data_IF_075892315441
#
_entry.id   IF_075892315441
#
_cell.length_a   1.000
_cell.length_b   1.000
_cell.length_c   1.000
_cell.angle_alpha   90.00
_cell.angle_beta   90.00
_cell.angle_gamma   90.00
#
_symmetry.space_group_name_H-M   'P 1'
#
loop_
_entity.id
_entity.type
_entity.pdbx_description
1 polymer ?
#
# COMPACT_ATOMS: atom_id res chain seq x y z
N UNK A 1 -56.76 -1.16 76.92
CA UNK A 1 -57.25 -1.14 75.30
C UNK A 1 -56.82 -0.35 74.48
N UNK A 2 -55.81 -0.41 73.81
CA UNK A 2 -54.80 0.70 73.27
C UNK A 2 -55.56 0.66 71.70
N UNK A 3 -56.20 1.82 71.58
CA UNK A 3 -57.05 1.95 70.47
C UNK A 3 -55.80 2.63 69.21
N UNK A 4 -55.45 2.29 68.26
CA UNK A 4 -54.75 2.26 67.48
C UNK A 4 -55.65 3.62 66.24
N UNK A 5 -54.59 4.35 66.47
CA UNK A 5 -55.34 5.57 65.59
C UNK A 5 -55.62 5.35 64.38
N UNK A 6 -56.53 6.10 63.67
CA UNK A 6 -56.93 5.44 62.58
C UNK A 6 -55.89 5.74 61.12
N UNK A 7 -55.39 6.74 61.41
CA UNK A 7 -54.22 7.38 60.67
C UNK A 7 -52.84 6.96 60.04
N UNK A 8 -52.90 5.78 61.28
CA UNK A 8 -51.97 4.67 61.21
C UNK A 8 -51.57 4.23 59.97
N UNK A 9 -52.43 3.13 59.65
CA UNK A 9 -52.88 2.31 58.63
C UNK A 9 -52.71 3.06 57.19
N UNK A 10 -53.42 4.08 57.20
CA UNK A 10 -53.42 5.19 56.14
C UNK A 10 -51.67 5.73 55.19
N UNK A 11 -51.02 6.26 56.47
CA UNK A 11 -49.73 6.63 57.20
C UNK A 11 -48.57 5.43 56.14
N UNK A 12 -49.20 4.16 56.69
CA UNK A 12 -48.31 2.77 56.22
C UNK A 12 -48.29 2.94 54.92
N UNK A 13 -49.69 2.66 54.67
CA UNK A 13 -50.39 2.21 53.12
C UNK A 13 -49.57 3.05 52.10
N UNK A 14 -49.34 4.54 52.07
CA UNK A 14 -49.35 5.77 51.47
C UNK A 14 -47.81 5.52 51.51
N UNK A 15 -46.99 5.22 52.58
CA UNK A 15 -45.42 4.83 52.36
C UNK A 15 -45.19 3.58 52.04
N UNK A 16 -45.90 2.68 51.72
CA UNK A 16 -45.79 1.40 50.97
C UNK A 16 -45.67 1.73 49.39
N UNK A 17 -46.74 2.57 49.34
CA UNK A 17 -46.85 2.62 47.71
C UNK A 17 -46.08 3.42 47.06
N UNK A 18 -45.71 4.63 47.71
CA UNK A 18 -44.45 5.56 47.15
C UNK A 18 -43.50 4.89 47.19
N UNK A 19 -43.01 3.93 48.09
CA UNK A 19 -42.05 3.30 48.45
C UNK A 19 -41.54 2.16 47.07
N UNK A 20 -42.63 1.82 47.00
CA UNK A 20 -42.68 0.56 45.55
C UNK A 20 -42.51 1.42 44.31
N UNK A 21 -43.21 2.27 44.56
CA UNK A 21 -43.50 3.32 43.07
C UNK A 21 -41.40 3.86 42.81
N UNK A 22 -41.12 4.49 44.17
CA UNK A 22 -40.00 4.78 43.63
C UNK A 22 -38.80 3.70 43.80
N UNK A 23 -38.95 2.56 43.99
CA UNK A 23 -37.94 1.29 43.62
C UNK A 23 -37.84 0.76 42.34
N UNK A 24 -39.41 0.96 41.89
CA UNK A 24 -39.47 0.43 40.67
C UNK A 24 -38.52 1.39 39.27
N UNK A 25 -39.58 2.38 39.81
CA UNK A 25 -38.70 3.65 38.84
C UNK A 25 -37.18 3.98 39.01
N UNK A 26 -36.50 3.70 40.08
CA UNK A 26 -35.04 3.77 40.46
C UNK A 26 -33.94 2.52 39.73
N UNK A 27 -34.91 1.10 40.09
CA UNK A 27 -34.89 0.18 39.35
C UNK A 27 -34.33 0.10 37.72
N UNK A 28 -35.46 0.77 37.03
CA UNK A 28 -35.72 0.48 35.28
C UNK A 28 -34.78 1.43 35.10
N UNK A 29 -34.34 2.58 35.47
CA UNK A 29 -33.48 3.60 35.09
C UNK A 29 -31.41 3.13 35.19
N UNK A 30 -31.56 2.55 36.59
CA UNK A 30 -30.25 1.80 36.76
C UNK A 30 -30.10 0.70 35.69
N UNK A 31 -30.91 0.06 35.28
CA UNK A 31 -30.55 -0.69 34.55
C UNK A 31 -30.66 -0.38 33.29
N UNK A 32 -31.65 0.43 32.85
CA UNK A 32 -31.40 1.52 31.13
C UNK A 32 -30.20 1.91 31.40
N UNK A 33 -29.57 2.38 32.29
CA UNK A 33 -28.24 3.19 31.95
C UNK A 33 -27.14 2.19 32.23
N UNK A 34 -27.11 1.17 32.87
CA UNK A 34 -26.36 0.00 32.26
C UNK A 34 -26.03 -1.04 31.26
N UNK A 35 -27.57 -1.01 30.68
CA UNK A 35 -27.32 -1.50 29.14
C UNK A 35 -27.26 -0.29 28.01
N UNK A 36 -27.48 0.96 28.37
CA UNK A 36 -26.91 2.02 27.47
C UNK A 36 -25.53 1.89 27.55
N UNK A 37 -24.55 2.16 28.84
CA UNK A 37 -23.32 1.88 28.62
C UNK A 37 -22.30 0.16 28.30
N UNK A 38 -23.49 -0.29 27.92
CA UNK A 38 -22.72 -1.57 27.32
C UNK A 38 -22.95 -1.70 25.88
N UNK A 39 -23.93 -0.70 25.37
CA UNK A 39 -24.10 -1.03 24.16
C UNK A 39 -23.42 0.14 23.71
N UNK A 40 -23.01 1.12 24.43
CA UNK A 40 -21.90 2.18 24.08
C UNK A 40 -20.71 1.65 24.17
N UNK A 41 -20.36 0.76 24.59
CA UNK A 41 -18.91 0.16 24.98
C UNK A 41 -18.68 -0.92 23.36
N UNK A 42 -20.05 -1.75 23.04
CA UNK A 42 -20.21 -2.73 22.26
C UNK A 42 -20.00 -1.62 20.70
N UNK A 43 -20.23 -0.35 20.55
CA UNK A 43 -20.73 -0.13 19.49
C UNK A 43 -19.03 0.45 19.11
N UNK A 44 -18.55 1.24 20.36
CA UNK A 44 -17.03 1.80 20.30
C UNK A 44 -16.12 -0.03 19.69
N UNK A 45 -16.53 -0.57 20.51
CA UNK A 45 -15.31 -1.57 19.88
C UNK A 45 -15.52 -2.24 18.36
N UNK A 46 -16.88 -2.47 18.11
CA UNK A 46 -17.43 -2.45 16.60
C UNK A 46 -16.82 -1.50 15.60
N UNK A 47 -16.78 -0.54 15.49
CA UNK A 47 -16.11 1.08 15.07
C UNK A 47 -14.47 0.59 14.91
N UNK A 48 -13.88 0.00 16.18
CA UNK A 48 -12.62 0.02 16.74
C UNK A 48 -12.12 -1.22 15.36
N UNK A 49 -13.02 -2.14 15.30
CA UNK A 49 -12.84 -3.45 15.01
C UNK A 49 -13.21 -3.14 12.67
N UNK A 50 -14.30 -2.09 12.53
CA UNK A 50 -14.23 -1.50 11.50
C UNK A 50 -13.31 -0.85 10.92
N UNK A 51 -12.53 0.14 11.76
CA UNK A 51 -11.42 1.01 11.36
C UNK A 51 -10.15 0.23 11.13
N UNK A 52 -9.98 -1.24 12.06
CA UNK A 52 -8.88 -1.99 11.66
C UNK A 52 -9.09 -2.60 10.26
N UNK A 53 -10.05 -3.01 9.73
CA UNK A 53 -10.69 -3.70 8.60
C UNK A 53 -10.40 -2.78 7.47
N UNK A 54 -10.49 -2.10 7.54
CA UNK A 54 -10.52 -0.61 6.83
C UNK A 54 -9.11 -0.61 6.24
N UNK A 55 -8.46 0.14 7.56
CA UNK A 55 -6.83 -0.20 7.21
C UNK A 55 -6.22 -1.15 7.06
N UNK A 56 -6.79 -2.36 6.96
CA UNK A 56 -5.68 -3.76 6.40
C UNK A 56 -6.48 -3.97 5.04
N UNK A 57 -7.30 -3.25 5.01
CA UNK A 57 -7.94 -3.60 3.52
C UNK A 57 -7.16 -2.52 2.49
N UNK A 58 -7.03 -1.16 2.76
CA UNK A 58 -6.63 -0.68 2.35
C UNK A 58 -4.94 -0.23 1.75
N UNK A 59 -4.28 -1.28 3.07
CA UNK A 59 -3.04 -1.31 3.14
C UNK A 59 -2.66 -2.54 1.95
N UNK A 60 -3.97 -4.16 1.88
CA UNK A 60 -3.87 -4.52 0.92
C UNK A 60 -3.77 -4.11 -0.48
N UNK A 61 -4.95 -3.54 -0.60
CA UNK A 61 -4.98 -2.55 -2.35
C UNK A 61 -4.14 -2.05 -2.84
N UNK A 62 -3.24 -0.91 -1.64
CA UNK A 62 -2.13 -0.22 -2.08
C UNK A 62 -0.75 -0.98 -2.27
N UNK A 63 -0.89 -2.21 -1.85
CA UNK A 63 0.58 -3.14 -2.20
C UNK A 63 0.02 -3.55 -3.17
N UNK A 64 -1.02 -4.10 -3.93
CA UNK A 64 -1.82 -4.99 -4.64
C UNK A 64 -1.18 -3.94 -6.61
N UNK A 65 -1.71 -2.27 -5.91
CA UNK A 65 -1.32 -1.45 -6.69
C UNK A 65 0.18 -1.23 -7.53
N UNK A 66 1.48 -1.01 -6.04
CA UNK A 66 2.47 -0.98 -5.92
C UNK A 66 3.38 -1.99 -6.84
N UNK A 67 2.81 -3.42 -6.15
CA UNK A 67 3.04 -4.77 -7.08
C UNK A 67 2.84 -4.87 -8.51
N UNK A 68 1.66 -4.17 -9.01
CA UNK A 68 1.56 -4.12 -10.86
C UNK A 68 2.27 -3.21 -11.20
N UNK A 69 2.45 -1.95 -10.82
CA UNK A 69 2.69 -0.17 -11.18
C UNK A 69 4.30 -1.00 -11.45
N UNK A 70 4.85 -2.10 -10.67
CA UNK A 70 6.81 -1.99 -10.47
C UNK A 70 6.79 -3.26 -11.49
N UNK A 71 5.43 -4.63 -11.77
CA UNK A 71 6.25 -5.34 -12.44
C UNK A 71 6.02 -4.63 -14.18
N UNK A 72 4.50 -3.67 -14.16
CA UNK A 72 4.72 -3.23 -15.76
C UNK A 72 5.71 -2.13 -15.85
N UNK A 73 6.38 -1.70 -15.12
CA UNK A 73 7.60 -0.63 -15.16
C UNK A 73 8.80 -1.65 -15.37
N UNK A 74 8.65 -2.24 -14.82
CA UNK A 74 10.07 -3.20 -14.87
C UNK A 74 10.17 -3.80 -16.64
N UNK A 75 8.80 -4.99 -16.65
CA UNK A 75 8.73 -5.57 -18.31
C UNK A 75 8.89 -4.00 -19.39
N UNK A 76 8.44 -3.26 -19.33
CA UNK A 76 8.52 -2.19 -20.25
C UNK A 76 9.98 -1.87 -20.11
N UNK A 77 10.73 -1.50 -19.10
CA UNK A 77 12.13 -1.43 -18.93
C UNK A 77 13.29 -2.57 -19.53
N UNK A 78 13.02 -3.75 -19.47
CA UNK A 78 13.62 -5.01 -19.92
C UNK A 78 13.16 -4.67 -21.78
N UNK A 79 12.12 -4.38 -22.01
CA UNK A 79 11.74 -4.32 -23.28
C UNK A 79 12.55 -2.76 -24.33
N UNK A 80 12.54 -1.82 -23.53
CA UNK A 80 13.49 -0.41 -23.62
C UNK A 80 15.06 -1.00 -23.84
N UNK A 81 15.54 -1.48 -23.37
CA UNK A 81 16.55 -2.40 -23.01
C UNK A 81 17.04 -2.83 -24.08
N UNK A 82 15.94 -4.19 -24.32
CA UNK A 82 16.33 -5.00 -25.28
C UNK A 82 16.65 -4.42 -26.63
N UNK A 83 15.99 -3.32 -26.89
CA UNK A 83 15.59 -2.61 -28.23
C UNK A 83 17.22 -1.69 -28.49
N UNK A 84 17.65 -0.71 -27.20
CA UNK A 84 18.65 -0.36 -27.34
C UNK A 84 19.99 -1.40 -27.31
N UNK A 85 20.14 -2.56 -27.09
CA UNK A 85 20.62 -3.97 -27.25
C UNK A 85 20.88 -3.98 -28.85
N UNK A 86 19.65 -4.91 -29.01
CA UNK A 86 19.47 -4.51 -30.37
C UNK A 86 19.95 -3.80 -31.26
N UNK A 87 19.95 -2.98 -31.52
CA UNK A 87 20.23 -1.15 -32.07
C UNK A 87 21.79 -1.44 -32.01
N UNK A 88 22.24 -1.59 -31.05
CA UNK A 88 23.59 -0.77 -30.47
C UNK A 88 24.42 -1.92 -31.51
N UNK A 89 24.13 -3.39 -31.25
CA UNK A 89 24.90 -4.68 -31.94
C UNK A 89 24.49 -4.82 -33.30
N UNK A 90 23.62 -3.85 -34.10
CA UNK A 90 23.24 -4.07 -35.08
C UNK A 90 22.36 -5.09 -35.78
N UNK A 91 21.27 -5.73 -35.08
CA UNK A 91 20.26 -6.92 -34.80
C UNK A 91 19.26 -6.66 -35.03
N UNK A 92 19.06 -5.15 -35.39
CA UNK A 92 17.77 -4.69 -35.79
C UNK A 92 17.83 -4.26 -37.16
N UNK A 93 17.23 -4.65 -37.69
CA UNK A 93 16.74 -4.45 -39.27
C UNK A 93 16.22 -2.71 -39.55
N UNK A 94 16.07 -1.69 -38.67
CA UNK A 94 16.16 -0.33 -38.16
C UNK A 94 17.36 0.57 -37.94
N UNK A 95 17.52 1.51 -38.75
CA UNK A 95 18.91 1.84 -38.76
C UNK A 95 18.90 3.28 -37.50
N UNK A 96 17.74 3.42 -37.22
CA UNK A 96 17.14 4.42 -36.40
C UNK A 96 16.44 3.79 -34.93
N UNK A 97 16.15 4.06 -34.12
CA UNK A 97 15.51 3.76 -33.08
C UNK A 97 14.06 4.26 -33.49
N UNK A 98 13.10 3.34 -33.49
CA UNK A 98 11.16 3.93 -33.79
C UNK A 98 11.34 5.14 -32.85
N UNK A 99 10.53 6.23 -33.40
CA UNK A 99 9.74 7.76 -32.17
C UNK A 99 9.23 7.36 -31.65
N UNK A 100 9.60 7.60 -30.12
CA UNK A 100 8.67 7.22 -28.64
C UNK A 100 8.99 5.64 -28.77
N UNK A 101 9.89 5.24 -28.55
CA UNK A 101 10.59 3.89 -28.44
C UNK A 101 10.70 3.78 -26.97
N UNK A 102 10.77 4.68 -26.32
CA UNK A 102 11.17 4.89 -24.59
C UNK A 102 9.55 5.19 -23.84
N UNK A 103 8.46 5.40 -24.73
CA UNK A 103 7.29 5.72 -24.10
C UNK A 103 6.38 5.25 -23.66
N UNK A 104 6.51 3.70 -23.85
CA UNK A 104 5.78 2.82 -22.75
C UNK A 104 6.71 2.78 -21.52
N UNK A 105 7.51 2.93 -21.19
CA UNK A 105 8.54 2.68 -19.84
C UNK A 105 8.32 4.03 -19.13
N UNK A 106 8.06 5.15 -20.33
CA UNK A 106 8.16 6.55 -19.59
C UNK A 106 6.44 6.66 -18.55
N UNK A 107 5.72 6.24 -19.66
CA UNK A 107 4.05 6.29 -18.63
C UNK A 107 3.97 4.69 -17.90
N UNK A 108 5.02 4.18 -17.86
CA UNK A 108 4.69 3.22 -16.71
C UNK A 108 5.33 3.80 -15.27
N UNK A 109 7.06 4.53 -15.34
CA UNK A 109 7.69 5.45 -14.41
C UNK A 109 6.37 6.43 -14.41
N UNK A 110 5.82 6.98 -14.54
CA UNK A 110 4.38 7.97 -14.10
C UNK A 110 3.63 7.07 -13.55
N UNK A 111 3.06 5.55 -13.82
CA UNK A 111 2.52 4.96 -12.80
C UNK A 111 3.19 4.77 -11.35
N UNK A 112 4.27 4.57 -11.71
CA UNK A 112 5.26 4.12 -10.18
C UNK A 112 5.57 5.61 -9.14
N UNK A 113 5.69 6.74 -9.99
CA UNK A 113 5.54 7.83 -9.14
C UNK A 113 4.19 8.24 -8.52
N UNK A 114 3.29 7.45 -8.70
CA UNK A 114 1.62 7.60 -7.99
C UNK A 114 1.88 6.61 -6.52
N UNK A 115 2.36 5.91 -6.78
CA UNK A 115 2.71 4.59 -5.07
C UNK A 115 3.51 3.99 -4.65
N UNK A 116 5.00 4.41 -5.24
CA UNK A 116 6.26 4.77 -5.04
C UNK A 116 6.30 4.90 -3.87
N UNK A 117 7.44 4.52 -3.07
CA UNK A 117 8.77 5.05 -1.87
C UNK A 117 9.18 5.81 -2.96
N UNK A 118 10.07 7.47 -2.11
CA UNK A 118 11.11 7.83 -2.84
C UNK A 118 12.40 7.01 -3.46
N UNK A 119 12.78 5.95 -2.58
CA UNK A 119 13.64 5.21 -3.23
C UNK A 119 13.55 4.48 -4.20
N UNK A 120 12.58 3.90 -4.55
CA UNK A 120 11.99 3.01 -5.83
C UNK A 120 11.75 4.15 -6.94
N UNK A 121 11.76 4.91 -6.51
CA UNK A 121 11.28 5.97 -7.67
C UNK A 121 12.17 6.65 -7.92
N UNK A 122 13.80 6.74 -7.31
CA UNK A 122 15.34 7.46 -7.78
C UNK A 122 15.07 6.37 -8.24
N UNK A 123 15.43 4.71 -7.58
CA UNK A 123 15.88 3.72 -8.54
C UNK A 123 14.94 3.51 -10.25
N UNK A 124 14.32 3.81 -9.90
CA UNK A 124 13.57 3.72 -11.20
C UNK A 124 13.97 4.41 -12.50
N UNK A 125 13.80 5.93 -12.11
CA UNK A 125 14.32 7.20 -12.31
C UNK A 125 15.66 6.78 -12.69
N UNK A 126 16.63 6.57 -12.35
CA UNK A 126 18.08 6.43 -12.46
C UNK A 126 18.04 4.58 -13.62
N UNK A 127 17.36 3.69 -13.73
CA UNK A 127 17.58 3.16 -14.49
C UNK A 127 16.50 3.08 -15.58
N UNK A 128 15.35 4.11 -15.94
CA UNK A 128 15.13 4.67 -17.18
C UNK A 128 16.32 5.37 -17.82
N UNK A 129 16.91 6.21 -17.10
CA UNK A 129 17.55 7.75 -17.73
C UNK A 129 18.84 6.42 -18.55
N UNK A 130 19.38 5.58 -17.73
CA UNK A 130 20.64 4.71 -18.52
C UNK A 130 20.49 3.98 -19.68
N UNK A 131 18.88 3.46 -19.28
CA UNK A 131 18.21 2.74 -20.54
C UNK A 131 18.14 3.49 -21.98
N UNK A 132 17.64 4.81 -21.66
CA UNK A 132 17.38 6.06 -22.47
C UNK A 132 18.51 6.57 -22.76
N UNK A 133 19.41 6.72 -22.13
CA UNK A 133 21.09 7.31 -22.59
C UNK A 133 21.86 6.22 -23.31
N UNK A 134 21.68 4.64 -23.23
CA UNK A 134 22.13 3.67 -24.54
C UNK A 134 21.85 3.29 -25.34
N UNK A 135 20.31 3.61 -25.53
CA UNK A 135 19.96 3.71 -26.85
C UNK A 135 19.76 5.14 -27.49
N UNK A 136 20.11 6.10 -27.23
CA UNK A 136 20.24 7.30 -27.72
C UNK A 136 21.39 7.55 -28.00
N UNK A 137 22.71 6.93 -27.00
CA UNK A 137 24.09 7.39 -27.17
C UNK A 137 24.65 6.47 -28.21
N UNK A 138 24.26 5.02 -28.20
CA UNK A 138 24.81 4.07 -29.23
C UNK A 138 24.77 4.24 -30.21
N UNK A 139 25.35 4.24 -31.26
CA UNK A 139 26.11 4.64 -33.19
C UNK A 139 24.98 2.68 -32.86
N UNK A 140 24.31 3.05 -34.16
CA UNK A 140 24.25 1.53 -34.43
C UNK A 140 25.57 1.30 -35.08
N UNK A 141 25.19 -0.04 -34.83
CA UNK A 141 26.93 -1.15 -35.00
C UNK A 141 28.25 -0.92 -34.51
N UNK A 142 28.09 -0.24 -33.18
CA UNK A 142 29.25 0.09 -32.50
C UNK A 142 29.69 -1.23 -31.13
N UNK A 143 29.53 -2.18 -31.59
CA UNK A 143 29.82 -2.87 -30.59
C UNK A 143 31.91 -2.80 -29.99
N UNK A 144 32.65 -2.08 -31.12
CA UNK A 144 33.66 -2.04 -30.79
C UNK A 144 33.82 -0.52 -30.16
N UNK A 145 32.94 0.03 -29.76
CA UNK A 145 33.40 1.41 -29.31
C UNK A 145 32.78 1.12 -27.70
N UNK A 146 34.39 1.74 -26.59
CA UNK A 146 34.08 1.31 -25.67
C UNK A 146 32.86 1.89 -24.71
N UNK A 147 32.44 3.26 -25.32
CA UNK A 147 31.45 3.86 -24.98
C UNK A 147 30.52 3.37 -25.02
N UNK A 148 30.11 2.38 -25.36
CA UNK A 148 28.72 1.25 -25.87
C UNK A 148 28.63 0.71 -24.25
N UNK A 149 29.98 -0.30 -24.54
CA UNK A 149 30.47 -1.52 -22.63
C UNK A 149 29.91 -0.53 -21.79
N UNK A 150 30.12 0.45 -21.56
CA UNK A 150 30.38 1.66 -20.49
C UNK A 150 28.39 2.01 -20.14
N UNK A 151 28.38 2.16 -21.12
CA UNK A 151 26.59 2.27 -21.17
C UNK A 151 25.69 1.47 -20.86
N UNK A 152 26.04 -0.04 -21.09
CA UNK A 152 25.28 -0.85 -20.82
C UNK A 152 25.68 -1.48 -19.66
N UNK A 153 27.19 -1.40 -18.54
CA UNK A 153 27.49 -1.67 -17.42
C UNK A 153 26.67 -0.70 -16.69
N UNK A 154 26.94 0.52 -16.85
CA UNK A 154 25.73 1.53 -16.13
C UNK A 154 24.03 1.16 -16.17
N UNK A 155 23.62 0.77 -17.40
CA UNK A 155 22.21 0.13 -17.26
C UNK A 155 22.24 -0.96 -16.17
N UNK A 156 23.02 -2.01 -16.28
CA UNK A 156 22.76 -3.42 -15.54
C UNK A 156 22.91 -2.92 -13.93
N UNK A 157 23.98 -2.11 -13.58
CA UNK A 157 23.75 -1.34 -11.88
C UNK A 157 22.76 -0.86 -11.78
N UNK A 158 22.12 0.23 -12.62
CA UNK A 158 20.80 0.67 -12.50
C UNK A 158 19.80 0.13 -12.58
N UNK A 159 19.43 -1.36 -13.43
CA UNK A 159 18.47 -2.11 -13.11
C UNK A 159 18.60 -3.11 -12.13
N UNK A 160 19.95 -3.33 -11.54
CA UNK A 160 20.16 -4.35 -10.43
C UNK A 160 19.71 -3.22 -8.88
N UNK A 161 19.99 -1.85 -9.03
CA UNK A 161 19.72 -0.96 -8.37
C UNK A 161 17.97 -0.89 -7.98
N UNK A 162 17.11 -0.48 -9.25
CA UNK A 162 15.41 -0.62 -9.24
C UNK A 162 15.35 -2.32 -8.53
N UNK A 163 15.49 -3.33 -8.96
CA UNK A 163 15.29 -4.63 -8.33
C UNK A 163 15.17 -4.60 -6.59
N UNK A 164 16.51 -3.95 -6.13
CA UNK A 164 16.53 -4.32 -5.03
C UNK A 164 15.86 -3.17 -3.91
N UNK A 165 15.83 -2.05 -4.55
CA UNK A 165 14.79 -1.41 -3.95
C UNK A 165 13.01 -1.70 -3.73
N UNK A 166 12.61 -2.05 -4.86
CA UNK A 166 11.38 -2.75 -5.40
C UNK A 166 11.42 -3.83 -4.16
N UNK A 167 12.34 -4.79 -4.09
CA UNK A 167 12.59 -6.10 -3.02
C UNK A 167 11.95 -5.73 -1.69
N UNK A 168 12.87 -4.82 -1.17
CA UNK A 168 13.25 -3.64 -0.18
C UNK A 168 11.74 -3.10 0.41
N UNK A 169 10.87 -2.17 -0.29
CA UNK A 169 9.34 -1.79 -0.32
C UNK A 169 8.40 -3.00 -0.33
N UNK A 170 8.60 -3.98 -1.01
CA UNK A 170 7.52 -4.99 -0.70
C UNK A 170 7.60 -5.93 0.13
N UNK A 171 9.09 -5.78 0.83
CA UNK A 171 9.04 -6.59 2.04
C UNK A 171 10.01 -8.16 1.44
N UNK A 172 9.83 -8.32 0.08
CA UNK A 172 10.45 -9.42 -0.48
C UNK A 172 11.37 -10.06 0.52
N UNK A 173 11.52 -11.11 0.92
CA UNK A 173 12.89 -11.65 1.51
C UNK A 173 13.91 -12.15 0.47
N UNK A 174 15.03 -11.15 0.81
CA UNK A 174 16.22 -11.43 -0.34
C UNK A 174 16.91 -12.79 -0.66
N UNK A 175 16.35 -13.29 -1.45
CA UNK A 175 17.03 -14.74 -2.12
C UNK A 175 18.17 -14.16 -2.80
N UNK A 176 19.44 -14.84 -2.00
CA UNK A 176 20.70 -14.97 -2.65
C UNK A 176 20.81 -14.62 -4.24
N UNK A 177 20.68 -14.59 -5.45
CA UNK A 177 20.40 -14.20 -6.68
C UNK A 177 22.04 -14.03 -7.30
N UNK A 178 22.84 -13.76 -6.82
CA UNK A 178 24.36 -13.88 -6.60
C UNK A 178 24.97 -14.81 -7.03
N UNK A 179 24.61 -16.02 -7.12
CA UNK A 179 25.15 -17.35 -7.24
C UNK A 179 24.68 -17.82 -8.92
N UNK A 180 23.74 -17.28 -9.86
CA UNK A 180 23.19 -17.89 -11.12
C UNK A 180 24.18 -16.90 -12.29
N UNK A 181 25.33 -16.59 -11.89
CA UNK A 181 26.13 -15.48 -12.82
C UNK A 181 27.48 -16.60 -12.89
N UNK A 182 27.23 -17.46 -13.46
CA UNK A 182 28.98 -18.40 -13.73
C UNK A 182 28.15 -19.20 -15.06
#
# INVERSE_FOLDING_TARGET
MNVTPLWVPIVVAVVGVVGTAAAGVGGVLLTQRHADRREHAAWERERERERERWAREDEMRTFEHRRTAYASFYETLKDMALRAYDHGYGLSDEVELPEGWQSPTFRNLQLVSLYATPSVLDAASSAYNAAWRWGHEATYDAPEDPTFGDLQEAYDEAEAGVLDAIRIDLAVPGGNWSSCRD
#
